data_IF_113358039568
#
_entry.id   IF_113358039568
#
_cell.length_a   1.000
_cell.length_b   1.000
_cell.length_c   1.000
_cell.angle_alpha   90.00
_cell.angle_beta   90.00
_cell.angle_gamma   90.00
#
_symmetry.space_group_name_H-M   'P 1'
#
loop_
_entity.id
_entity.type
_entity.pdbx_description
1 polymer ?
#
# COMPACT_ATOMS: atom_id res chain seq x y z
N UNK A 1 17.30 7.08 14.39
CA UNK A 1 16.69 6.97 13.11
C UNK A 1 17.59 5.93 12.53
N UNK A 2 16.40 5.04 12.01
CA UNK A 2 17.27 3.82 10.63
C UNK A 2 17.34 4.57 9.75
N UNK A 3 17.89 4.47 8.47
CA UNK A 3 17.66 5.06 7.35
C UNK A 3 16.56 4.47 6.02
N UNK A 4 16.04 4.77 5.48
CA UNK A 4 15.53 4.30 4.50
C UNK A 4 16.30 3.65 3.31
N UNK A 5 16.15 2.40 3.01
CA UNK A 5 17.17 1.74 2.10
C UNK A 5 16.06 1.39 0.73
N UNK A 6 16.98 1.24 -0.60
CA UNK A 6 15.99 0.88 -1.59
C UNK A 6 14.91 -0.17 -1.15
N UNK A 7 14.76 -1.26 -0.53
CA UNK A 7 14.10 -2.52 -0.42
C UNK A 7 12.83 -1.62 0.24
N UNK A 8 13.20 -1.11 1.47
CA UNK A 8 12.14 0.09 1.75
C UNK A 8 11.32 0.85 0.82
N UNK A 9 11.61 1.55 0.49
CA UNK A 9 11.13 2.01 -0.76
C UNK A 9 10.56 1.18 -1.71
N UNK A 10 11.05 0.28 -2.33
CA UNK A 10 10.41 -0.88 -3.10
C UNK A 10 8.68 -1.46 -2.18
N UNK A 11 8.92 -1.84 -1.33
CA UNK A 11 8.31 -2.43 -0.21
C UNK A 11 6.70 -1.20 -0.02
N UNK A 12 7.25 0.06 -0.02
CA UNK A 12 6.54 0.88 0.46
C UNK A 12 5.25 1.27 -1.01
N UNK A 13 6.30 1.01 -2.29
CA UNK A 13 5.63 1.62 -3.43
C UNK A 13 4.76 -0.01 -3.89
N UNK A 14 4.64 -0.74 -3.65
CA UNK A 14 4.27 -2.00 -3.97
C UNK A 14 3.00 -2.38 -3.13
N UNK A 15 3.18 -1.79 -1.87
CA UNK A 15 1.55 -1.32 -1.46
C UNK A 15 1.13 -0.53 -1.31
N UNK A 16 1.83 0.75 -1.44
CA UNK A 16 0.57 1.95 -2.30
C UNK A 16 -0.02 1.31 -3.57
N UNK A 17 1.04 0.52 -4.50
CA UNK A 17 -0.13 0.39 -5.69
C UNK A 17 -0.93 -0.78 -5.60
N UNK A 18 -1.26 -1.65 -4.23
CA UNK A 18 -2.15 -2.58 -4.02
C UNK A 18 -3.35 -1.74 -3.40
N UNK A 19 -2.78 -0.90 -2.43
CA UNK A 19 -4.26 0.20 -1.77
C UNK A 19 -4.62 1.45 -3.09
N UNK A 20 -3.60 2.10 -3.83
CA UNK A 20 -4.18 3.40 -4.41
C UNK A 20 -3.72 2.63 -5.81
N UNK A 21 -4.06 2.30 -6.47
CA UNK A 21 -3.45 1.71 -8.21
C UNK A 21 -3.60 3.14 -8.74
N UNK A 22 -4.82 4.07 -8.53
CA UNK A 22 -4.97 5.61 -9.56
C UNK A 22 -4.22 6.46 -8.84
N UNK A 23 -3.78 7.48 -9.82
CA UNK A 23 -3.12 8.91 -8.83
C UNK A 23 -4.34 9.55 -8.67
N UNK A 24 -5.69 9.30 -9.73
CA UNK A 24 -6.79 10.48 -9.26
C UNK A 24 -7.23 10.37 -8.19
N UNK A 25 -7.37 9.01 -8.14
CA UNK A 25 -8.16 8.69 -7.10
C UNK A 25 -8.19 9.19 -5.51
N UNK A 26 -7.02 10.81 -5.25
CA UNK A 26 -7.17 11.13 -4.55
C UNK A 26 -7.01 10.86 -2.66
N UNK A 27 -6.04 10.00 -2.46
CA UNK A 27 -6.24 9.38 -1.34
C UNK A 27 -4.35 8.71 -0.49
N UNK A 28 -3.49 9.05 -1.21
CA UNK A 28 -2.20 8.35 -1.12
C UNK A 28 -1.41 9.71 0.01
N UNK A 29 -1.98 10.59 0.44
CA UNK A 29 -1.76 11.41 1.43
C UNK A 29 -2.38 11.25 2.60
N UNK A 30 -3.85 10.23 2.63
CA UNK A 30 -4.34 9.76 4.32
C UNK A 30 -3.10 9.13 5.12
N UNK A 31 -3.44 10.38 6.69
CA UNK A 31 -2.82 9.43 7.51
C UNK A 31 -3.33 8.08 7.82
N UNK A 32 -4.49 7.58 7.84
CA UNK A 32 -5.25 6.37 8.00
C UNK A 32 -4.86 5.04 7.60
N UNK A 33 -3.97 5.20 6.46
CA UNK A 33 -3.54 3.67 5.42
C UNK A 33 -1.84 3.51 6.08
N UNK A 34 -1.52 5.03 6.50
CA UNK A 34 -0.09 4.75 7.34
C UNK A 34 0.06 3.91 8.44
N UNK A 35 -0.85 5.09 9.08
CA UNK A 35 -1.28 3.93 10.68
C UNK A 35 -1.66 2.53 10.08
N UNK A 36 -2.63 2.37 9.25
CA UNK A 36 -2.96 0.63 9.00
C UNK A 36 -1.54 -0.09 8.79
N UNK A 37 -0.49 0.41 7.55
CA UNK A 37 0.45 -0.03 7.63
C UNK A 37 1.69 0.16 8.84
N UNK A 38 1.31 0.95 9.56
CA UNK A 38 2.13 0.13 11.01
C UNK A 38 1.30 -0.43 11.67
N UNK A 39 -0.08 -0.75 11.53
CA UNK A 39 -0.07 -2.02 12.37
C UNK A 39 0.12 -3.18 11.69
N UNK A 40 0.01 -3.37 10.21
CA UNK A 40 0.28 -4.49 9.29
C UNK A 40 1.98 -4.88 10.00
N UNK A 41 2.89 -4.49 10.41
CA UNK A 41 3.99 -4.78 10.88
C UNK A 41 3.77 -5.87 12.12
N UNK A 42 2.81 -5.77 12.36
CA UNK A 42 2.52 -7.18 13.25
C UNK A 42 2.57 -8.48 12.39
N UNK A 43 2.07 -8.48 11.06
CA UNK A 43 2.40 -9.72 10.73
C UNK A 43 3.55 -10.06 9.75
N UNK A 44 4.05 -11.21 9.70
CA UNK A 44 5.80 -11.61 9.13
C UNK A 44 5.75 -11.05 7.70
N UNK A 45 4.47 -11.18 6.94
CA UNK A 45 4.52 -10.46 5.56
C UNK A 45 4.92 -8.70 5.71
N UNK A 46 4.67 -8.50 6.48
CA UNK A 46 4.52 -6.73 6.84
C UNK A 46 5.66 -6.03 7.57
N UNK A 47 6.64 -7.35 8.11
CA UNK A 47 7.65 -6.76 9.48
C UNK A 47 8.75 -5.92 8.58
N UNK A 48 8.84 -5.48 7.47
CA UNK A 48 9.42 -3.74 7.38
C UNK A 48 8.76 -2.95 7.62
N UNK A 49 7.41 -2.57 7.61
CA UNK A 49 6.72 -1.58 8.14
C UNK A 49 7.41 -1.04 9.49
N UNK A 50 7.67 -1.96 10.38
CA UNK A 50 7.99 -1.83 11.68
C UNK A 50 8.90 -1.09 11.85
N UNK A 51 10.17 -1.04 10.84
CA UNK A 51 11.32 -0.59 10.53
C UNK A 51 11.15 1.27 10.82
N UNK A 52 10.00 1.84 10.24
CA UNK A 52 9.67 3.11 10.32
C UNK A 52 8.33 3.61 10.80
N UNK A 53 8.31 4.74 11.60
CA UNK A 53 6.34 4.62 12.30
C UNK A 53 6.08 5.40 10.73
N UNK A 54 4.57 5.15 10.77
CA UNK A 54 3.38 5.51 9.95
C UNK A 54 3.96 6.90 9.34
N UNK A 55 4.45 7.80 10.20
CA UNK A 55 4.83 9.34 9.89
C UNK A 55 5.49 9.53 9.28
N UNK A 56 6.92 8.62 9.10
CA UNK A 56 7.94 8.54 8.52
C UNK A 56 7.68 8.27 7.22
N UNK A 57 7.36 7.11 7.17
CA UNK A 57 6.88 6.27 5.76
C UNK A 57 5.71 7.43 5.15
N UNK A 58 5.38 8.48 5.21
CA UNK A 58 4.46 9.61 5.15
C UNK A 58 5.17 10.39 4.04
N UNK A 59 5.70 10.97 4.95
CA UNK A 59 6.96 11.97 4.88
C UNK A 59 7.90 11.26 3.57
N UNK A 60 8.47 10.19 3.75
CA UNK A 60 9.03 9.50 2.69
C UNK A 60 8.40 9.29 1.43
N UNK A 61 7.51 9.34 1.40
CA UNK A 61 6.34 9.12 0.28
C UNK A 61 6.32 10.31 -0.60
N UNK A 62 5.79 11.63 0.87
CA UNK A 62 5.94 12.81 0.28
C UNK A 62 6.98 13.71 -0.21
N UNK A 63 8.30 13.02 0.14
CA UNK A 63 9.26 14.29 -0.03
C UNK A 63 10.41 13.49 -1.62
N UNK A 64 9.29 12.39 -2.00
CA UNK A 64 9.99 11.24 -3.08
C UNK A 64 8.44 11.29 -4.20
N UNK A 65 7.50 12.07 -4.01
CA UNK A 65 6.13 11.71 -4.63
C UNK A 65 5.88 11.55 -6.29
N UNK A 66 6.65 12.62 -6.93
CA UNK A 66 6.98 11.88 -8.42
C UNK A 66 7.51 10.69 -9.07
N UNK A 67 8.71 10.47 -7.68
CA UNK A 67 9.34 9.08 -8.63
C UNK A 67 8.54 8.33 -7.89
N UNK A 68 7.93 8.25 -6.96
CA UNK A 68 7.16 7.14 -6.09
C UNK A 68 5.59 6.88 -7.29
N UNK A 69 5.21 7.95 -7.80
CA UNK A 69 3.62 8.06 -8.33
C UNK A 69 3.77 6.99 -9.64
N UNK A 70 5.70 7.30 -10.46
CA UNK A 70 5.92 6.99 -11.47
C UNK A 70 5.59 5.41 -11.50
N UNK A 71 6.54 5.00 -10.13
CA UNK A 71 6.63 3.54 -9.62
C UNK A 71 5.42 2.76 -9.43
N UNK A 72 4.63 3.51 -8.72
CA UNK A 72 3.33 2.76 -7.93
C UNK A 72 2.68 3.11 -9.41
N UNK A 73 2.51 3.72 -10.50
CA UNK A 73 1.62 3.38 -11.44
C UNK A 73 2.03 2.18 -12.47
N UNK A 74 3.20 2.21 -12.72
CA UNK A 74 4.00 1.17 -13.00
C UNK A 74 3.45 -0.29 -12.87
N UNK A 75 3.97 -0.40 -11.31
CA UNK A 75 3.77 -2.00 -10.62
C UNK A 75 1.93 -1.91 -11.12
N UNK A 76 1.34 -0.78 -10.63
CA UNK A 76 -0.05 -1.10 -10.58
C UNK A 76 -0.70 -1.61 -12.15
N UNK A 77 -0.33 -0.61 -13.22
CA UNK A 77 -0.25 -1.16 -14.25
C UNK A 77 0.04 -2.80 -14.96
N UNK A 78 1.37 -3.29 -14.48
CA UNK A 78 1.63 -4.79 -14.27
C UNK A 78 1.00 -5.49 -13.30
N UNK A 79 0.28 -4.96 -11.87
CA UNK A 79 -0.34 -6.02 -11.34
C UNK A 79 -1.97 -6.09 -11.42
N UNK A 80 -2.35 -5.33 -12.60
CA UNK A 80 -3.70 -6.06 -13.45
C UNK A 80 -4.23 -7.41 -14.52
N UNK A 81 -4.34 -8.27 -13.80
CA UNK A 81 -4.90 -8.98 -14.50
C UNK A 81 -6.09 -8.52 -15.52
N UNK A 82 -6.20 -8.48 -16.36
CA UNK A 82 -7.36 -8.31 -17.07
C UNK A 82 -8.53 -7.39 -16.67
N UNK A 83 -8.74 -6.49 -17.24
CA UNK A 83 -9.92 -5.47 -17.17
C UNK A 83 -11.07 -6.68 -17.76
N UNK A 84 -12.10 -6.84 -16.53
CA UNK A 84 -13.25 -7.58 -16.61
C UNK A 84 -14.18 -6.91 -17.83
N UNK A 85 -15.08 -7.24 -18.35
CA UNK A 85 -15.57 -6.71 -19.34
C UNK A 85 -16.79 -5.64 -19.06
N UNK A 86 -17.30 -5.91 -17.96
CA UNK A 86 -18.16 -5.40 -16.72
C UNK A 86 -17.15 -3.70 -16.24
N UNK A 87 -16.52 -3.44 -16.74
CA UNK A 87 -15.51 -2.20 -15.92
C UNK A 87 -15.13 -2.32 -14.55
N UNK A 88 -15.60 -3.07 -13.56
CA UNK A 88 -15.30 -3.58 -12.15
C UNK A 88 -13.74 -3.76 -12.32
N UNK A 89 -13.50 -2.75 -11.16
CA UNK A 89 -11.79 -2.25 -11.01
C UNK A 89 -11.08 -3.52 -9.54
N UNK A 90 -10.83 -4.84 -9.99
CA UNK A 90 -11.06 -6.02 -9.44
C UNK A 90 -9.61 -5.40 -8.58
N UNK A 91 -8.79 -4.04 -8.19
CA UNK A 91 -8.09 -4.14 -7.44
C UNK A 91 -8.87 -3.59 -6.03
N UNK A 92 -9.54 -2.65 -6.22
CA UNK A 92 -10.55 -2.43 -5.30
C UNK A 92 -11.19 -3.50 -4.58
N UNK A 93 -11.44 -4.28 -5.02
CA UNK A 93 -12.06 -5.97 -4.34
C UNK A 93 -10.41 -6.59 -3.76
N UNK A 94 -9.15 -6.22 -4.57
CA UNK A 94 -8.29 -7.24 -3.62
C UNK A 94 -7.81 -6.25 -2.25
N UNK A 95 -8.19 -4.95 -2.40
CA UNK A 95 -8.00 -3.88 -0.67
C UNK A 95 -9.05 -4.63 -0.19
N UNK A 96 -10.22 -4.14 -0.23
CA UNK A 96 -11.35 -5.22 -0.08
C UNK A 96 -11.04 -6.52 0.92
N UNK A 97 -10.43 -7.63 -0.08
CA UNK A 97 -10.12 -8.99 0.28
C UNK A 97 -9.31 -9.10 1.55
N UNK A 98 -7.82 -7.84 1.09
CA UNK A 98 -7.13 -7.88 2.38
C UNK A 98 -7.60 -7.59 3.80
N UNK A 99 -8.55 -6.54 3.85
CA UNK A 99 -9.54 -6.02 5.01
C UNK A 99 -10.40 -6.98 5.29
N UNK A 100 -10.24 -7.65 4.48
CA UNK A 100 -11.71 -8.45 4.84
C UNK A 100 -11.44 -9.64 5.34
N UNK A 101 -9.97 -10.39 4.83
CA UNK A 101 -9.56 -11.42 5.10
C UNK A 101 -8.98 -11.30 6.86
N UNK A 102 -8.44 -9.72 7.16
CA UNK A 102 -8.06 -9.40 8.59
C UNK A 102 -9.28 -9.68 9.47
N UNK A 103 -10.63 -9.38 9.03
CA UNK A 103 -11.85 -9.55 9.61
C UNK A 103 -12.24 -10.35 10.03
N UNK A 104 -11.99 -11.77 9.04
CA UNK A 104 -12.12 -13.13 9.26
C UNK A 104 -11.30 -13.63 10.13
N UNK A 105 -10.05 -12.81 10.18
CA UNK A 105 -9.05 -13.53 11.32
C UNK A 105 -9.41 -13.11 12.95
N UNK A 106 -9.79 -11.95 13.19
CA UNK A 106 -10.48 -11.07 14.50
C UNK A 106 -11.88 -11.60 14.59
N UNK A 107 -12.50 -12.22 14.18
CA UNK A 107 -14.02 -12.66 14.67
C UNK A 107 -13.85 -13.79 14.63
N UNK A 108 -12.67 -14.84 14.46
CA UNK A 108 -12.74 -16.34 14.94
C UNK A 108 -12.34 -16.73 16.65
N UNK A 109 -11.46 -15.20 17.23
CA UNK A 109 -10.59 -15.59 18.35
C UNK A 109 -12.05 -15.17 20.02
#
# INVERSE_FOLDING_TARGET
RVNFTAEDDENLVHYMATVFPDTESGGRMGNKYYQELERLAEFPEFEWAARHTWHSWRERYKNNRVMFDERITHIAAELKPFRSERGDDTRSRQHKALRNRRIEEEDED
#
